data_IF_373376719127
#
_entry.id   IF_373376719127
#
_cell.length_a   1.000
_cell.length_b   1.000
_cell.length_c   1.000
_cell.angle_alpha   90.00
_cell.angle_beta   90.00
_cell.angle_gamma   90.00
#
_symmetry.space_group_name_H-M   'P 1'
#
loop_
_entity.id
_entity.type
_entity.pdbx_description
1 polymer ?
#
# COMPACT_ATOMS: atom_id res chain seq x y z
N UNK A 1 6.28 -10.14 35.50
CA UNK A 1 6.02 -9.43 34.25
C UNK A 1 4.73 -9.80 33.71
N UNK A 2 3.83 -8.99 34.43
CA UNK A 2 2.05 -9.74 34.10
C UNK A 2 1.90 -9.73 32.85
N UNK A 3 1.05 -11.12 32.92
CA UNK A 3 0.63 -11.37 31.70
C UNK A 3 -0.33 -10.20 30.56
N UNK A 4 -1.25 -9.77 31.31
CA UNK A 4 -1.66 -8.15 31.14
C UNK A 4 -1.05 -7.21 30.00
N UNK A 5 0.60 -7.29 29.72
CA UNK A 5 0.91 -6.07 29.29
C UNK A 5 1.80 -7.04 27.69
N UNK A 6 1.55 -8.43 27.42
CA UNK A 6 2.24 -9.18 26.07
C UNK A 6 1.26 -8.55 24.99
N UNK A 7 0.14 -7.80 25.02
CA UNK A 7 -0.86 -7.61 23.64
C UNK A 7 -1.04 -6.21 23.67
N UNK A 8 -1.16 -5.39 22.98
CA UNK A 8 -1.57 -4.37 22.99
C UNK A 8 -2.03 -3.40 22.23
N UNK A 9 -3.62 -2.85 21.63
CA UNK A 9 -3.24 -2.12 20.18
C UNK A 9 -4.26 -0.59 21.04
N UNK A 10 -3.23 0.48 20.62
CA UNK A 10 -3.26 1.65 21.39
C UNK A 10 -3.45 2.80 20.35
N UNK A 11 -4.17 4.22 20.38
CA UNK A 11 -4.99 4.56 19.27
C UNK A 11 -3.45 5.92 19.97
N UNK A 12 -3.08 6.60 18.20
CA UNK A 12 -2.14 7.19 18.67
C UNK A 12 -2.11 8.04 16.99
N UNK A 13 -2.15 9.60 17.11
CA UNK A 13 -2.30 10.62 15.97
C UNK A 13 -0.68 10.86 15.74
N UNK A 14 0.63 10.78 16.08
CA UNK A 14 2.07 10.69 16.09
C UNK A 14 2.76 9.94 16.13
N UNK A 15 3.26 9.54 14.68
CA UNK A 15 4.37 8.25 14.43
C UNK A 15 5.68 7.87 15.31
N UNK A 16 5.75 8.80 16.23
CA UNK A 16 6.93 8.80 16.84
C UNK A 16 6.21 8.08 18.45
N UNK A 17 4.88 8.61 18.61
CA UNK A 17 4.61 7.68 20.18
C UNK A 17 5.19 6.09 19.80
N UNK A 18 5.20 5.66 18.94
CA UNK A 18 5.60 4.24 19.22
C UNK A 18 6.71 3.51 20.03
N UNK A 19 7.90 5.23 19.70
CA UNK A 19 9.00 5.07 20.41
C UNK A 19 8.87 4.63 21.99
N UNK A 20 7.97 4.69 22.91
CA UNK A 20 7.64 4.58 24.00
C UNK A 20 7.77 2.97 24.45
N UNK A 21 7.27 1.93 23.27
CA UNK A 21 7.03 0.81 23.50
C UNK A 21 8.55 0.39 22.60
N UNK A 22 9.10 0.75 21.83
CA UNK A 22 10.24 -0.08 21.18
C UNK A 22 11.62 -0.50 22.02
N UNK A 23 11.77 -1.66 22.18
CA UNK A 23 12.58 -2.39 22.52
C UNK A 23 14.07 -2.92 21.84
N UNK A 24 14.87 -2.72 22.52
CA UNK A 24 16.12 -3.10 21.47
C UNK A 24 16.03 -4.50 20.78
N UNK A 25 15.31 -5.71 20.64
CA UNK A 25 14.70 -6.90 20.35
C UNK A 25 13.14 -6.65 19.77
N UNK A 26 13.16 -5.65 19.30
CA UNK A 26 11.98 -5.53 18.30
C UNK A 26 11.73 -5.60 16.96
N UNK A 27 11.02 -6.19 16.26
CA UNK A 27 10.65 -5.72 15.39
C UNK A 27 9.56 -4.96 14.87
N UNK A 28 10.33 -3.72 13.79
CA UNK A 28 9.32 -2.42 13.87
C UNK A 28 8.72 -2.75 12.37
N UNK A 29 7.29 -3.19 12.38
CA UNK A 29 6.53 -2.69 11.05
C UNK A 29 5.53 -1.64 10.85
N UNK A 30 5.82 -1.58 9.75
CA UNK A 30 5.00 -0.48 9.33
C UNK A 30 3.97 -0.73 8.32
N UNK A 31 2.75 -0.49 8.12
CA UNK A 31 1.54 -0.34 7.17
C UNK A 31 2.23 0.67 5.93
N UNK A 32 1.77 0.79 4.76
CA UNK A 32 2.11 1.84 3.79
C UNK A 32 1.31 3.34 3.48
N UNK A 33 -0.11 2.65 3.06
CA UNK A 33 -0.80 3.88 2.58
C UNK A 33 -1.50 3.97 3.94
N UNK A 34 -1.75 5.44 4.16
CA UNK A 34 -2.21 6.39 5.28
C UNK A 34 -1.63 6.03 6.15
N UNK A 35 -0.07 5.17 6.62
CA UNK A 35 0.67 5.17 7.11
C UNK A 35 2.22 5.88 7.22
N UNK A 36 2.81 5.44 6.02
CA UNK A 36 4.04 5.35 5.64
C UNK A 36 3.72 6.65 4.50
N UNK A 37 3.00 6.44 3.94
CA UNK A 37 3.08 7.62 2.42
C UNK A 37 1.53 7.50 2.18
N UNK A 38 1.46 8.65 1.40
CA UNK A 38 -0.23 8.91 0.84
C UNK A 38 -0.55 9.20 -0.18
N UNK A 39 -1.50 9.44 -1.46
CA UNK A 39 -1.73 9.89 -2.25
C UNK A 39 -1.85 11.21 -2.23
N UNK A 40 -1.33 11.93 -3.32
CA UNK A 40 -1.33 13.31 -3.34
C UNK A 40 -2.49 14.17 -3.51
N UNK A 41 -3.47 13.09 -4.16
CA UNK A 41 -4.71 13.28 -4.69
C UNK A 41 -5.55 12.40 -4.68
N UNK A 42 -7.00 12.60 -4.78
CA UNK A 42 -8.15 11.34 -4.37
C UNK A 42 -7.95 10.27 -5.09
N UNK A 43 -7.30 10.29 -6.33
CA UNK A 43 -7.69 9.26 -7.81
C UNK A 43 -5.91 8.50 -7.18
N UNK A 44 -5.98 7.29 -6.88
CA UNK A 44 -5.20 6.25 -6.43
C UNK A 44 -4.88 6.35 -4.94
N UNK A 45 -5.91 6.69 -4.11
CA UNK A 45 -5.97 6.85 -2.85
C UNK A 45 -6.11 5.59 -1.83
N UNK A 46 -5.98 5.27 -0.95
CA UNK A 46 -6.72 3.52 -0.60
C UNK A 46 -8.45 4.25 -0.40
N UNK A 47 -8.98 5.20 -0.21
CA UNK A 47 -10.10 5.46 -0.21
C UNK A 47 -10.64 5.62 -1.83
N UNK A 48 -10.33 5.78 -2.51
CA UNK A 48 -10.80 5.79 -3.84
C UNK A 48 -10.93 4.40 -4.33
N UNK A 49 -9.72 3.27 -4.11
CA UNK A 49 -9.93 2.30 -4.13
C UNK A 49 -10.91 1.52 -3.58
N UNK A 50 -11.30 1.57 -1.95
CA UNK A 50 -12.30 1.31 -1.47
C UNK A 50 -13.77 1.45 -1.99
N UNK A 51 -13.51 3.01 -2.27
CA UNK A 51 -15.03 3.73 -3.10
C UNK A 51 -15.54 2.33 -4.50
N UNK A 52 -14.43 2.66 -5.32
CA UNK A 52 -14.33 2.18 -6.78
C UNK A 52 -14.83 0.52 -6.33
N UNK A 53 -14.42 -0.11 -5.27
CA UNK A 53 -14.77 -1.82 -5.39
C UNK A 53 -16.34 -1.68 -4.70
N UNK A 54 -16.51 -0.64 -3.82
CA UNK A 54 -17.60 -0.83 -3.28
C UNK A 54 -18.83 -0.24 -4.57
N UNK A 55 -18.73 0.57 -5.36
CA UNK A 55 -19.82 1.20 -6.40
C UNK A 55 -19.47 -0.05 -8.03
N UNK A 56 -18.47 -0.77 -7.92
CA UNK A 56 -18.80 -1.54 -8.95
C UNK A 56 -19.52 -3.45 -7.91
N UNK A 57 -18.93 -3.55 -7.37
CA UNK A 57 -19.53 -4.59 -6.09
C UNK A 57 -21.27 -4.40 -5.94
N UNK A 58 -21.63 -2.98 -6.50
CA UNK A 58 -23.20 -2.75 -6.49
C UNK A 58 -23.73 -2.67 -8.17
N UNK A 59 -23.28 -2.95 -9.12
CA UNK A 59 -23.44 -2.60 -10.56
C UNK A 59 -23.01 -4.36 -11.16
N UNK A 60 -22.07 -5.23 -10.07
CA UNK A 60 -21.42 -6.44 -10.84
C UNK A 60 -21.97 -7.74 -9.57
N UNK A 61 -22.66 -8.37 -9.74
CA UNK A 61 -23.19 -9.69 -9.03
C UNK A 61 -22.09 -10.06 -8.68
N UNK A 62 -20.97 -10.84 -9.64
CA UNK A 62 -20.07 -11.39 -9.21
C UNK A 62 -18.88 -10.79 -8.50
N UNK A 63 -18.67 -11.09 -7.31
CA UNK A 63 -17.36 -10.22 -6.64
C UNK A 63 -15.88 -10.43 -7.10
N UNK A 64 -15.91 -11.09 -7.73
CA UNK A 64 -14.28 -11.55 -8.14
C UNK A 64 -13.97 -11.10 -9.50
N UNK A 65 -15.31 -10.80 -10.47
CA UNK A 65 -15.22 -10.24 -11.63
C UNK A 65 -14.67 -9.08 -11.35
N UNK A 66 -15.69 -8.53 -10.45
CA UNK A 66 -15.99 -6.79 -9.51
C UNK A 66 -14.25 -6.70 -8.97
N UNK A 67 -13.89 -7.46 -8.30
CA UNK A 67 -12.17 -7.49 -7.51
C UNK A 67 -11.43 -6.91 -9.19
N UNK A 68 -11.79 -8.14 -9.40
CA UNK A 68 -10.64 -8.00 -10.88
C UNK A 68 -10.54 -7.08 -11.81
N UNK A 69 -11.66 -6.44 -12.08
CA UNK A 69 -11.76 -5.18 -12.87
C UNK A 69 -11.15 -3.73 -11.99
N UNK A 70 -11.41 -4.06 -10.99
CA UNK A 70 -11.12 -2.83 -9.86
C UNK A 70 -9.59 -2.81 -9.75
N UNK A 71 -9.07 -3.99 -9.66
CA UNK A 71 -7.18 -4.20 -9.63
C UNK A 71 -6.53 -3.66 -11.02
N UNK A 72 -7.46 -3.67 -11.76
CA UNK A 72 -6.99 -3.74 -13.13
C UNK A 72 -6.48 -2.27 -13.44
N UNK A 73 -7.79 -1.40 -12.82
CA UNK A 73 -7.71 -0.09 -12.81
C UNK A 73 -6.55 0.66 -11.75
N UNK A 74 -6.53 0.13 -10.45
CA UNK A 74 -6.20 0.74 -9.36
C UNK A 74 -4.68 0.35 -9.67
N UNK A 75 -4.08 -0.79 -10.63
CA UNK A 75 -3.00 -1.35 -10.71
C UNK A 75 -2.08 -0.38 -11.82
N UNK A 76 -2.90 0.16 -12.89
CA UNK A 76 -2.20 1.17 -14.07
C UNK A 76 -2.39 2.36 -13.14
N UNK A 77 -3.31 2.95 -12.28
CA UNK A 77 -3.35 4.08 -11.47
C UNK A 77 -2.14 4.48 -10.80
N UNK A 78 -2.15 3.07 -9.91
CA UNK A 78 -0.68 3.30 -8.99
C UNK A 78 0.82 3.26 -10.18
N UNK A 79 0.89 2.81 -10.62
CA UNK A 79 2.10 3.04 -12.15
C UNK A 79 2.20 4.67 -12.57
N UNK A 80 1.16 5.37 -12.32
CA UNK A 80 1.32 6.91 -12.64
C UNK A 80 1.11 7.91 -11.32
N UNK A 81 0.41 7.33 -10.07
CA UNK A 81 0.09 8.53 -9.32
C UNK A 81 1.48 8.35 -8.12
N UNK A 82 1.58 10.35 -7.95
CA UNK A 82 2.89 10.63 -6.91
C UNK A 82 1.87 10.14 -5.74
N UNK A 83 2.92 9.77 -4.66
CA UNK A 83 2.46 9.86 -3.36
C UNK A 83 3.23 11.00 -2.68
N UNK A 84 3.02 11.13 -1.01
CA UNK A 84 3.97 12.28 -0.47
C UNK A 84 4.03 11.38 1.02
N UNK A 85 4.71 11.04 1.78
CA UNK A 85 4.81 10.81 3.49
C UNK A 85 4.31 11.29 3.97
N UNK A 86 3.24 11.01 5.08
CA UNK A 86 2.07 11.48 6.24
C UNK A 86 2.84 12.35 6.63
N UNK A 87 3.82 11.60 7.76
CA UNK A 87 4.67 12.82 8.30
C UNK A 87 5.90 13.23 8.36
N UNK A 88 6.46 13.86 8.18
CA UNK A 88 8.18 13.79 7.66
C UNK A 88 9.00 13.62 8.72
N UNK A 89 8.31 13.13 9.56
CA UNK A 89 9.06 12.63 11.14
C UNK A 89 9.18 11.08 10.90
N UNK A 90 8.39 10.70 9.77
CA UNK A 90 8.53 9.12 9.90
C UNK A 90 9.82 8.55 9.29
N UNK A 91 10.30 9.48 8.23
CA UNK A 91 11.39 8.93 7.22
C UNK A 91 12.89 9.07 8.34
N UNK A 92 12.71 10.23 9.49
CA UNK A 92 13.89 9.65 10.31
C UNK A 92 13.87 8.38 11.25
N UNK A 93 12.60 8.45 11.56
CA UNK A 93 11.88 7.61 12.72
C UNK A 93 12.71 6.14 12.06
N UNK A 94 12.12 5.54 10.48
CA UNK A 94 12.30 4.40 9.99
C UNK A 94 14.56 4.27 9.97
N UNK A 95 15.01 5.41 9.22
CA UNK A 95 16.47 5.55 9.48
C UNK A 95 17.16 5.60 10.43
N UNK A 96 16.62 5.88 11.64
CA UNK A 96 16.70 5.68 13.61
C UNK A 96 17.16 4.31 13.50
N UNK A 97 15.80 3.53 13.05
CA UNK A 97 15.57 2.39 13.69
C UNK A 97 16.58 1.24 12.89
N UNK A 98 17.12 1.67 11.41
CA UNK A 98 17.67 0.58 10.44
C UNK A 98 19.33 1.45 11.18
N UNK A 99 19.79 2.44 11.68
CA UNK A 99 20.87 2.82 11.77
C UNK A 99 21.01 1.93 13.37
N UNK A 100 20.65 1.64 14.33
CA UNK A 100 20.56 1.33 15.45
C UNK A 100 20.40 -0.63 14.86
N UNK A 101 20.38 -0.84 14.11
CA UNK A 101 20.27 -2.71 13.56
C UNK A 101 19.25 -3.21 14.36
N UNK A 102 17.71 -2.32 14.88
CA UNK A 102 16.31 -3.08 14.75
C UNK A 102 16.02 -3.42 13.17
N UNK A 103 15.23 -4.88 13.22
CA UNK A 103 14.63 -5.10 12.16
C UNK A 103 13.70 -4.28 11.69
N UNK A 104 13.47 -3.32 10.14
CA UNK A 104 12.32 -2.26 10.13
C UNK A 104 11.72 -3.36 8.63
N UNK A 105 10.33 -3.28 8.86
CA UNK A 105 9.88 -4.40 7.56
C UNK A 105 8.34 -3.47 7.62
N UNK A 106 8.26 -3.51 6.24
CA UNK A 106 7.00 -2.77 5.54
C UNK A 106 6.12 -3.98 5.18
N UNK A 107 4.71 -3.74 5.61
CA UNK A 107 3.98 -4.92 5.37
C UNK A 107 2.43 -4.16 4.79
N UNK A 108 2.01 -4.47 4.07
CA UNK A 108 1.36 -3.90 2.44
C UNK A 108 0.05 -4.60 2.42
N UNK A 109 -1.27 -4.35 2.17
CA UNK A 109 -2.08 -5.03 1.33
C UNK A 109 -1.80 -4.81 0.07
N UNK A 110 -1.01 -4.48 -0.78
CA UNK A 110 -0.76 -4.22 -2.58
C UNK A 110 -0.09 -5.62 -2.68
N UNK A 111 -0.79 -6.06 -3.63
CA UNK A 111 -0.34 -7.42 -4.46
C UNK A 111 1.51 -7.41 -5.16
N UNK A 112 1.97 -8.30 -5.51
CA UNK A 112 3.07 -8.41 -6.41
C UNK A 112 3.41 -7.19 -7.32
N UNK A 113 2.88 -7.38 -8.22
CA UNK A 113 2.49 -6.77 -9.64
C UNK A 113 2.46 -4.77 -8.79
N UNK A 114 2.13 -4.68 -7.94
CA UNK A 114 2.77 -3.31 -7.57
C UNK A 114 4.12 -3.50 -6.71
N UNK A 115 4.79 -3.88 -7.02
CA UNK A 115 6.01 -3.82 -6.19
C UNK A 115 6.79 -2.90 -6.95
N UNK A 116 7.19 -2.32 -7.97
CA UNK A 116 7.92 -1.42 -8.74
C UNK A 116 7.39 -0.33 -8.27
N UNK A 117 5.76 -0.03 -8.43
CA UNK A 117 5.23 1.17 -8.33
C UNK A 117 5.46 1.83 -6.94
N UNK A 118 5.54 0.45 -5.79
CA UNK A 118 5.70 0.79 -4.04
C UNK A 118 6.85 1.20 -3.74
N UNK A 119 7.95 0.89 -4.54
CA UNK A 119 9.89 1.51 -4.58
C UNK A 119 10.01 2.71 -4.85
N UNK A 120 9.11 3.12 -6.00
CA UNK A 120 9.57 4.36 -6.26
C UNK A 120 8.76 5.17 -5.51
N UNK A 121 7.09 5.12 -5.14
CA UNK A 121 6.80 6.03 -4.50
C UNK A 121 7.10 6.14 -2.89
N UNK A 122 7.99 4.84 -2.61
CA UNK A 122 8.54 5.38 -1.23
C UNK A 122 9.90 5.73 -1.50
N UNK A 123 10.42 5.93 -2.52
CA UNK A 123 11.67 6.62 -2.65
C UNK A 123 12.25 8.04 -3.06
N UNK A 124 10.14 8.56 -3.32
CA UNK A 124 9.97 9.86 -3.68
C UNK A 124 9.50 10.31 -2.40
N UNK A 125 9.32 9.26 -1.11
CA UNK A 125 9.38 10.00 -0.05
C UNK A 125 9.98 9.65 1.27
N UNK A 126 11.58 9.55 0.18
CA UNK A 126 12.75 9.65 0.94
C UNK A 126 13.33 7.85 1.50
N UNK A 127 12.31 7.49 1.48
CA UNK A 127 12.34 6.39 2.20
C UNK A 127 12.55 4.65 2.18
N UNK A 128 12.85 4.20 2.43
CA UNK A 128 13.69 2.69 1.83
C UNK A 128 13.91 1.61 2.93
N UNK A 129 13.10 0.57 2.61
CA UNK A 129 13.28 -0.58 3.67
C UNK A 129 13.51 -1.42 3.50
N UNK A 130 14.54 -1.47 2.30
CA UNK A 130 15.95 -2.29 1.82
C UNK A 130 17.37 -2.61 2.34
N UNK A 131 17.09 -2.05 2.98
CA UNK A 131 18.36 -1.15 4.39
C UNK A 131 18.09 -1.66 5.82
N UNK A 132 17.90 -3.07 5.96
CA UNK A 132 17.76 -3.68 7.57
C UNK A 132 18.54 -4.86 7.12
N UNK A 133 20.01 -4.79 7.73
CA UNK A 133 21.21 -6.22 8.29
C UNK A 133 20.29 -7.51 8.57
N UNK A 134 19.27 -7.25 9.42
CA UNK A 134 18.54 -8.50 10.17
C UNK A 134 17.68 -9.01 9.15
N UNK A 135 17.45 -8.53 7.94
CA UNK A 135 16.06 -8.99 7.22
C UNK A 135 17.00 -9.58 5.83
N UNK A 136 16.18 -10.83 5.32
CA UNK A 136 16.60 -11.05 4.06
C UNK A 136 16.77 -9.88 2.63
N UNK A 137 18.38 -10.33 2.08
CA UNK A 137 17.91 -8.64 0.55
C UNK A 137 17.16 -9.98 -0.58
N UNK A 138 17.27 -10.83 -1.28
CA UNK A 138 16.71 -11.85 -1.55
C UNK A 138 15.25 -11.57 -1.56
N UNK A 139 14.51 -11.39 -3.14
CA UNK A 139 13.17 -11.41 -2.86
C UNK A 139 12.30 -13.08 -3.06
N UNK A 140 11.59 -13.06 -2.53
CA UNK A 140 10.74 -14.58 -3.37
C UNK A 140 9.57 -14.29 -2.80
N UNK A 141 8.72 -14.95 -3.33
CA UNK A 141 7.13 -15.76 -3.04
C UNK A 141 7.03 -16.97 -2.07
N UNK A 142 5.79 -16.55 -1.11
CA UNK A 142 5.71 -17.75 -0.55
C UNK A 142 4.56 -17.97 -0.30
N UNK A 143 4.08 -19.44 -0.12
CA UNK A 143 2.32 -19.29 0.70
C UNK A 143 1.84 -19.39 1.58
N UNK A 144 0.34 -18.97 1.11
CA UNK A 144 -0.35 -18.64 2.89
C UNK A 144 -0.81 -19.37 2.84
N UNK A 145 -0.79 -20.74 3.69
CA UNK A 145 -1.27 -22.17 4.14
C UNK A 145 -1.45 -22.83 2.75
N UNK A 146 -1.48 -24.11 3.08
CA UNK A 146 -0.81 -25.42 1.99
C UNK A 146 -1.93 -25.41 1.58
N UNK A 147 -3.08 -25.33 1.66
CA UNK A 147 -4.33 -26.21 1.39
C UNK A 147 -5.09 -25.83 0.02
N UNK A 148 -4.33 -24.45 -0.66
CA UNK A 148 -5.23 -24.14 -2.18
C UNK A 148 -4.48 -23.47 -3.05
N UNK A 149 -5.16 -23.30 -3.95
CA UNK A 149 -4.50 -22.56 -5.17
C UNK A 149 -4.42 -20.84 -4.80
N UNK A 150 -3.89 -20.74 -3.42
CA UNK A 150 -4.32 -19.06 -2.98
C UNK A 150 -3.20 -18.14 -3.26
N UNK A 151 -3.43 -16.99 -4.25
CA UNK A 151 -2.71 -16.37 -4.34
C UNK A 151 -1.00 -15.85 -3.48
N UNK A 152 0.00 -15.65 -4.38
CA UNK A 152 1.33 -15.73 -3.42
C UNK A 152 1.32 -14.84 -2.33
N UNK A 153 1.85 -14.36 -1.44
CA UNK A 153 2.28 -13.62 -0.62
C UNK A 153 3.59 -13.40 -1.49
N UNK A 154 4.69 -11.89 -1.49
CA UNK A 154 5.74 -11.26 -2.00
C UNK A 154 6.32 -10.40 -1.33
N UNK A 155 7.55 -11.41 -1.00
CA UNK A 155 8.63 -10.12 0.08
C UNK A 155 9.83 -9.71 -1.16
N UNK A 156 9.99 -8.48 -0.83
CA UNK A 156 11.02 -7.47 -1.90
C UNK A 156 11.20 -6.36 -1.04
N UNK A 157 12.85 -5.97 -0.97
CA UNK A 157 12.84 -4.60 -0.32
C UNK A 157 12.77 -4.29 0.61
N UNK A 158 13.02 -5.18 2.02
CA UNK A 158 12.16 -4.81 2.79
C UNK A 158 10.06 -4.68 3.46
N UNK A 159 9.76 -5.28 2.10
CA UNK A 159 8.35 -4.97 1.91
C UNK A 159 7.62 -6.33 2.02
N UNK A 160 6.69 -7.03 2.82
CA UNK A 160 5.65 -7.75 2.09
C UNK A 160 4.81 -7.31 1.72
N UNK A 161 4.54 -7.56 0.53
CA UNK A 161 3.13 -7.94 -0.35
C UNK A 161 2.62 -9.20 -0.06
N UNK A 162 0.86 -8.15 0.72
CA UNK A 162 -0.02 -9.82 1.23
C UNK A 162 -1.25 -9.77 -0.02
N UNK A 163 -0.99 -9.14 -1.12
CA UNK A 163 -2.07 -9.10 -2.17
C UNK A 163 -3.90 -9.29 -1.55
N UNK A 164 -3.70 -8.31 -0.64
CA UNK A 164 -5.30 -8.19 -0.28
C UNK A 164 -5.45 -9.59 1.12
N UNK A 165 -4.64 -10.00 1.33
CA UNK A 165 -4.87 -11.22 2.31
C UNK A 165 -4.25 -10.70 3.81
N UNK A 166 -5.16 -11.53 4.47
CA UNK A 166 -4.98 -11.13 6.15
C UNK A 166 -3.05 -11.62 6.31
N UNK A 167 -2.49 -9.78 6.84
CA UNK A 167 -1.43 -9.66 7.25
C UNK A 167 -0.60 -10.55 8.52
N UNK A 168 -1.26 -10.72 9.46
CA UNK A 168 -0.90 -12.30 10.38
C UNK A 168 -0.53 -13.53 9.44
N UNK A 169 -1.71 -13.88 8.69
CA UNK A 169 -0.72 -14.79 8.22
C UNK A 169 0.45 -14.56 7.03
N UNK A 170 0.14 -13.80 6.41
CA UNK A 170 1.09 -13.32 5.71
C UNK A 170 2.42 -13.82 6.61
N UNK A 171 2.62 -12.34 7.84
CA UNK A 171 4.10 -12.30 8.28
C UNK A 171 4.01 -13.77 9.09
N UNK A 172 2.95 -14.65 9.46
CA UNK A 172 3.56 -15.77 9.42
C UNK A 172 4.45 -16.79 8.81
N UNK A 173 3.52 -17.31 7.90
CA UNK A 173 4.10 -17.48 6.51
C UNK A 173 5.96 -16.97 6.33
N UNK A 174 6.04 -15.51 6.29
CA UNK A 174 7.51 -14.95 6.04
C UNK A 174 8.16 -15.40 7.07
N UNK A 175 7.85 -15.57 8.63
CA UNK A 175 8.40 -15.85 9.61
C UNK A 175 8.81 -17.15 9.35
N UNK A 176 8.42 -17.71 8.46
CA UNK A 176 8.58 -19.35 8.71
C UNK A 176 9.49 -19.86 7.59
N UNK A 177 9.07 -19.00 6.26
CA UNK A 177 9.98 -19.14 5.48
C UNK A 177 12.05 -18.58 5.43
N UNK A 178 11.83 -17.76 6.55
CA UNK A 178 13.08 -17.21 7.20
C UNK A 178 13.66 -17.62 8.03
N UNK A 179 13.23 -18.78 8.92
CA UNK A 179 13.31 -19.50 9.91
C UNK A 179 13.59 -18.57 11.12
N UNK A 180 12.40 -17.19 11.63
CA UNK A 180 13.00 -16.40 12.29
C UNK A 180 11.74 -16.47 13.57
N UNK A 181 12.69 -16.30 14.87
CA UNK A 181 11.28 -16.21 15.64
C UNK A 181 11.67 -14.87 16.42
N UNK A 182 11.03 -14.03 15.98
CA UNK A 182 10.94 -12.80 17.01
C UNK A 182 10.22 -12.90 18.46
N UNK A 183 10.35 -12.21 19.63
CA UNK A 183 10.27 -11.99 20.70
C UNK A 183 9.28 -10.92 20.92
N UNK A 184 9.58 -9.49 20.28
CA UNK A 184 8.52 -8.53 20.20
C UNK A 184 8.15 -7.68 19.15
N UNK A 185 7.12 -7.64 18.44
CA UNK A 185 6.80 -6.98 17.73
C UNK A 185 6.27 -5.69 17.70
N UNK A 186 6.58 -4.36 17.46
CA UNK A 186 5.67 -3.25 17.24
C UNK A 186 4.93 -2.80 15.87
N UNK A 187 4.10 -2.72 15.55
CA UNK A 187 3.79 -2.67 14.08
C UNK A 187 2.61 -1.06 14.30
N UNK A 188 3.17 -0.14 13.43
CA UNK A 188 1.96 0.76 13.26
C UNK A 188 1.14 0.24 11.85
N UNK A 189 -0.27 0.82 11.73
CA UNK A 189 -1.04 0.65 10.69
C UNK A 189 -2.34 1.43 11.09
N UNK A 190 -2.47 2.33 9.76
CA UNK A 190 -4.04 3.10 10.02
C UNK A 190 -5.57 2.11 10.32
N UNK A 191 -5.68 0.59 9.89
CA UNK A 191 -6.27 0.08 9.97
C UNK A 191 -6.20 -0.89 10.61
N UNK A 192 -7.51 -0.32 12.34
CA UNK A 192 -7.56 -1.81 13.33
C UNK A 192 -7.55 -3.08 13.33
N UNK A 193 -7.98 -3.28 11.84
CA UNK A 193 -8.05 -4.61 11.31
C UNK A 193 -6.61 -5.21 11.52
N UNK A 194 -6.15 -4.80 10.70
CA UNK A 194 -4.41 -5.04 10.38
C UNK A 194 -3.63 -5.78 11.90
N UNK A 195 -3.64 -4.56 12.70
CA UNK A 195 -3.49 -4.96 14.25
C UNK A 195 -3.80 -5.88 14.96
N UNK A 196 -5.13 -5.65 14.89
CA UNK A 196 -5.67 -7.48 15.48
C UNK A 196 -5.27 -8.58 14.54
N UNK A 197 -5.15 -8.75 13.56
CA UNK A 197 -5.08 -9.71 12.58
C UNK A 197 -3.27 -10.27 12.96
N UNK A 198 -2.21 -9.22 13.09
CA UNK A 198 -1.17 -9.58 13.72
C UNK A 198 -0.91 -9.89 15.33
N UNK A 199 -1.98 -9.47 15.95
CA UNK A 199 -1.97 -9.93 16.91
C UNK A 199 -2.37 -10.95 17.39
N UNK A 200 -3.54 -11.50 17.32
CA UNK A 200 -3.63 -12.52 16.70
C UNK A 200 -2.39 -13.64 16.47
N UNK A 201 -1.85 -13.33 15.34
CA UNK A 201 -0.42 -14.37 14.87
C UNK A 201 0.91 -14.44 16.18
N UNK A 202 0.70 -12.92 16.87
CA UNK A 202 1.94 -13.21 17.62
C UNK A 202 1.43 -13.72 18.61
N UNK A 203 0.30 -13.94 19.11
CA UNK A 203 -0.52 -14.57 20.49
C UNK A 203 -0.24 -16.05 20.55
N UNK A 204 -0.13 -16.19 19.25
CA UNK A 204 -0.53 -17.92 18.66
C UNK A 204 0.62 -18.48 18.20
N UNK A 205 1.66 -17.45 18.62
CA UNK A 205 3.96 -17.81 18.74
C UNK A 205 4.02 -16.94 20.08
N UNK A 206 3.32 -16.69 20.88
CA UNK A 206 3.97 -15.92 22.27
C UNK A 206 4.86 -15.26 22.05
N UNK A 207 4.70 -14.29 21.05
CA UNK A 207 5.08 -13.18 20.66
C UNK A 207 4.60 -11.81 21.04
N UNK A 208 5.57 -11.17 22.10
CA UNK A 208 5.04 -9.48 22.37
C UNK A 208 4.06 -9.21 21.57
N UNK A 209 3.27 -8.04 21.46
CA UNK A 209 2.88 -7.55 20.50
C UNK A 209 2.22 -6.01 20.64
N UNK A 210 2.62 -4.84 20.10
CA UNK A 210 2.52 -3.98 20.47
C UNK A 210 1.63 -3.07 19.31
N UNK A 211 0.56 -2.41 19.03
CA UNK A 211 0.03 -2.25 17.82
C UNK A 211 -0.14 -0.81 17.98
N UNK A 212 -0.11 0.49 17.21
CA UNK A 212 -0.17 1.54 16.96
C UNK A 212 -1.17 1.81 16.17
N UNK A 213 -2.75 1.56 16.25
CA UNK A 213 -3.45 2.34 15.49
C UNK A 213 -3.57 3.50 15.21
N UNK A 214 -3.22 4.18 14.05
CA UNK A 214 -2.53 5.15 13.72
C UNK A 214 -3.01 6.15 12.95
N UNK A 215 -3.88 7.33 13.46
CA UNK A 215 -5.53 8.36 13.05
C UNK A 215 -4.93 9.29 12.74
N UNK A 216 -3.53 9.84 11.91
CA UNK A 216 -3.50 10.82 11.68
C UNK A 216 -4.11 11.28 10.49
N UNK A 217 -4.51 10.57 9.62
CA UNK A 217 -4.84 10.93 8.15
C UNK A 217 -6.54 10.73 8.69
N UNK A 218 -7.17 10.26 9.54
CA UNK A 218 -9.03 10.39 9.97
C UNK A 218 -9.57 11.55 9.46
N UNK A 219 -9.54 12.52 9.73
CA UNK A 219 -9.71 13.62 9.37
C UNK A 219 -9.78 13.70 8.28
N UNK A 220 -8.73 13.80 6.93
CA UNK A 220 -8.82 13.49 5.43
C UNK A 220 -9.98 12.33 4.90
N UNK A 221 -9.52 10.59 5.45
CA UNK A 221 -9.93 9.98 5.37
C UNK A 221 -12.01 10.17 5.25
N UNK A 222 -12.12 10.69 6.14
CA UNK A 222 -13.61 10.61 6.19
C UNK A 222 -14.21 11.85 5.57
N UNK A 223 -12.72 12.87 5.01
CA UNK A 223 -13.54 13.58 3.94
C UNK A 223 -13.23 13.12 2.42
N UNK A 224 -12.85 12.51 2.27
CA UNK A 224 -12.53 12.01 0.64
C UNK A 224 -14.32 12.00 -0.20
N UNK A 225 -13.95 12.86 -1.60
CA UNK A 225 -14.55 13.61 -2.04
C UNK A 225 -14.44 12.42 -3.91
N UNK A 226 -15.45 11.90 -3.92
CA UNK A 226 -15.03 10.67 -4.98
C UNK A 226 -15.63 11.39 -6.26
N UNK A 227 -16.19 12.76 -5.96
CA UNK A 227 -16.53 13.71 -7.63
C UNK A 227 -15.10 13.73 -7.83
N UNK A 228 -14.34 14.66 -6.64
CA UNK A 228 -12.89 14.41 -7.58
C UNK A 228 -11.99 13.52 -7.42
N UNK A 229 -12.21 12.38 -7.58
CA UNK A 229 -11.44 11.63 -7.70
C UNK A 229 -11.88 10.98 -9.16
N UNK A 230 -13.02 11.17 -9.49
CA UNK A 230 -14.12 11.13 -10.56
C UNK A 230 -13.11 12.06 -12.24
N UNK A 231 -13.34 13.54 -11.62
CA UNK A 231 -13.06 14.16 -12.16
C UNK A 231 -10.92 14.30 -12.84
N UNK A 232 -10.55 13.95 -11.35
CA UNK A 232 -9.19 13.42 -12.05
C UNK A 232 -9.08 12.44 -12.73
N UNK A 233 -9.90 11.26 -12.99
CA UNK A 233 -9.63 10.16 -13.47
C UNK A 233 -10.20 10.46 -14.71
N UNK A 234 -11.15 11.61 -15.20
CA UNK A 234 -11.47 12.58 -16.42
C UNK A 234 -10.21 12.91 -17.25
N UNK A 235 -9.57 13.60 -15.98
CA UNK A 235 -7.98 13.72 -16.93
C UNK A 235 -6.97 13.79 -17.38
N UNK A 236 -7.38 12.07 -17.15
CA UNK A 236 -6.11 11.35 -17.72
C UNK A 236 -6.41 10.16 -18.30
N UNK A 237 -7.52 9.79 -18.26
CA UNK A 237 -8.17 8.45 -18.72
C UNK A 237 -7.44 8.37 -20.06
N UNK A 238 -7.93 9.50 -21.31
CA UNK A 238 -6.83 8.79 -22.43
C UNK A 238 -5.80 8.29 -22.45
N UNK A 239 -4.59 8.88 -21.03
CA UNK A 239 -3.32 8.10 -20.96
C UNK A 239 -3.24 6.98 -20.77
N UNK A 240 -4.39 6.08 -19.99
CA UNK A 240 -4.24 4.79 -20.21
C UNK A 240 -4.06 3.79 -20.87
N UNK A 241 -3.99 2.84 -20.84
CA UNK A 241 -4.31 1.31 -21.87
C UNK A 241 -5.67 1.36 -22.44
N UNK A 242 -5.56 1.12 -23.57
CA UNK A 242 -7.24 0.93 -24.23
C UNK A 242 -8.14 0.25 -23.39
N UNK A 243 -7.27 -1.12 -22.93
CA UNK A 243 -8.31 -1.81 -22.11
C UNK A 243 -8.93 -0.89 -21.04
N UNK A 244 -8.07 -0.18 -20.38
CA UNK A 244 -8.05 0.40 -19.28
C UNK A 244 -9.25 1.43 -19.26
N UNK A 245 -9.51 2.00 -20.78
CA UNK A 245 -10.52 3.44 -20.99
C UNK A 245 -11.53 2.76 -20.77
N UNK A 246 -11.80 1.21 -21.54
CA UNK A 246 -12.66 0.94 -21.45
C UNK A 246 -13.15 0.53 -20.36
N UNK A 247 -12.17 -0.44 -19.63
CA UNK A 247 -13.31 -0.69 -17.94
C UNK A 247 -13.56 0.86 -17.21
N UNK A 248 -12.85 1.76 -17.32
CA UNK A 248 -13.02 3.06 -16.68
C UNK A 248 -13.66 3.73 -17.24
N UNK A 249 -14.70 3.38 -18.06
CA UNK A 249 -16.03 4.79 -19.01
C UNK A 249 -16.98 3.46 -18.69
N UNK A 250 -16.77 2.32 -18.65
CA UNK A 250 -18.15 0.87 -17.70
C UNK A 250 -18.39 1.03 -16.63
N UNK A 251 -17.01 1.15 -15.29
CA UNK A 251 -17.52 1.36 -14.45
C UNK A 251 -17.62 2.65 -13.70
N UNK A 252 -17.22 3.84 -14.23
CA UNK A 252 -17.73 5.25 -13.49
C UNK A 252 -17.61 5.93 -14.26
N UNK A 253 -17.64 5.74 -15.82
CA UNK A 253 -18.12 7.05 -16.90
C UNK A 253 -17.57 8.39 -16.44
N UNK A 254 -15.92 8.71 -16.52
CA UNK A 254 -16.04 9.67 -16.08
C UNK A 254 -15.79 11.05 -17.15
N UNK A 255 -16.44 12.57 -17.11
CA UNK A 255 -16.54 13.38 -18.25
C UNK A 255 -15.00 13.40 -18.45
N UNK A 256 -15.17 13.83 -19.93
CA UNK A 256 -13.43 14.07 -20.13
C UNK A 256 -13.43 15.49 -20.08
N UNK A 257 -11.94 15.66 -18.86
CA UNK A 257 -12.07 17.15 -18.45
C UNK A 257 -10.56 17.51 -19.27
N UNK A 258 -10.25 18.84 -19.96
CA UNK A 258 -9.14 18.86 -20.36
C UNK A 258 -8.15 19.74 -19.67
N UNK A 259 -8.00 18.72 -18.39
CA UNK A 259 -7.27 20.30 -17.00
C UNK A 259 -5.62 19.49 -17.16
N UNK A 260 -4.90 20.66 -17.22
CA UNK A 260 -3.72 19.58 -17.19
C UNK A 260 -3.38 20.11 -15.37
N UNK A 261 -3.90 20.86 -14.78
CA UNK A 261 -3.47 21.17 -13.84
C UNK A 261 -3.52 19.72 -12.79
N UNK A 262 -4.17 18.44 -12.93
CA UNK A 262 -3.94 17.68 -12.17
C UNK A 262 -2.57 16.67 -12.90
N UNK A 263 -2.10 17.17 -13.69
CA UNK A 263 -1.09 16.31 -14.94
C UNK A 263 0.13 16.13 -14.03
N UNK A 264 0.42 17.34 -12.75
CA UNK A 264 1.80 17.21 -11.81
C UNK A 264 1.26 16.35 -10.90
N UNK A 265 0.27 15.73 -10.43
CA UNK A 265 0.47 14.76 -9.70
C UNK A 265 1.04 13.68 -10.04
N UNK A 266 1.01 13.07 -11.47
CA UNK A 266 1.42 11.69 -12.62
C UNK A 266 2.95 12.04 -12.55
N UNK A 267 3.85 10.98 -12.66
CA UNK A 267 4.52 10.92 -13.31
C UNK A 267 4.69 10.82 -14.91
N UNK A 268 5.34 12.40 -15.47
CA UNK A 268 4.85 12.37 -16.80
C UNK A 268 5.76 11.61 -18.04
N UNK A 269 6.59 10.92 -17.36
CA UNK A 269 7.93 10.04 -18.48
C UNK A 269 6.67 8.55 -18.68
N UNK A 270 5.53 8.59 -18.24
CA UNK A 270 4.88 7.47 -18.19
C UNK A 270 3.60 7.72 -19.47
N UNK A 271 3.43 8.81 -19.59
CA UNK A 271 2.35 10.23 -20.81
C UNK A 271 3.13 10.10 -22.26
N UNK A 272 4.58 9.97 -22.16
CA UNK A 272 5.18 9.78 -23.41
C UNK A 272 5.21 9.43 -24.88
N UNK A 273 4.66 8.24 -24.24
CA UNK A 273 3.83 7.06 -25.24
C UNK A 273 2.95 7.37 -25.97
N UNK A 274 2.23 7.60 -25.05
CA UNK A 274 0.66 8.21 -26.54
C UNK A 274 0.70 9.37 -27.14
N UNK A 275 1.60 10.36 -26.78
CA UNK A 275 1.66 11.62 -27.75
C UNK A 275 2.39 11.04 -28.95
N UNK A 276 3.48 9.98 -28.84
CA UNK A 276 4.02 10.17 -29.82
C UNK A 276 3.44 9.29 -31.15
N UNK A 277 2.24 8.09 -30.40
CA UNK A 277 1.52 8.10 -31.47
C UNK A 277 0.25 8.92 -31.82
N UNK A 278 0.12 9.44 -31.57
CA UNK A 278 -1.03 10.15 -31.79
C UNK A 278 -0.28 11.41 -32.46
N UNK A 279 0.25 12.14 -32.88
CA UNK A 279 1.08 12.82 -33.39
C UNK A 279 2.12 11.43 -34.86
N UNK A 280 2.36 10.73 -34.83
CA UNK A 280 2.72 9.81 -36.04
C UNK A 280 1.07 9.74 -36.96
N UNK A 281 0.02 9.55 -36.58
CA UNK A 281 -1.34 9.74 -37.42
C UNK A 281 -1.74 10.78 -37.94
N UNK A 282 -1.17 12.19 -37.77
CA UNK A 282 -1.32 13.23 -38.14
C UNK A 282 -0.67 13.28 -39.49
N UNK A 283 0.35 12.95 -39.91
CA UNK A 283 1.71 13.10 -40.85
C UNK A 283 1.36 11.54 -42.07
N UNK A 284 0.01 11.05 -42.34
CA UNK A 284 -0.22 10.55 -43.28
C UNK A 284 -1.11 10.45 -43.66
N UNK A 285 -1.76 11.39 -44.58
CA UNK A 285 -2.68 12.07 -45.73
C UNK A 285 -2.20 12.77 -46.87
N UNK A 286 -2.58 12.48 -48.01
CA UNK A 286 -1.27 13.32 -49.02
C UNK A 286 -2.37 14.01 -49.92
#
# INVERSE_FOLDING_TARGET
MDAAEQNTIFESHVIKDILKHVHYNSYVLFDLDNTVMQSQIELGSDQWFEYLLRHTLSQISDPNLAATMVFAIYNEIQKIVKTTVVEQSTIKLIQAFQDIGLPVIAITARGKCLHEPTVRQLKDCQIDFSYSKSIPHASFSFQIDTSSSAAEAFYADGIIFCSGKNKGQCLNAFWDRVNASPKNIIMTDDKKKSLVQVNEMAQSRGIRFVGSRYGFLDEKVSRFDANKALEQMGAICRYLPEEIQLLVTQLMNPPKISSRDYLRFFYTDNFQHSEKESQSNLVMEP
#
